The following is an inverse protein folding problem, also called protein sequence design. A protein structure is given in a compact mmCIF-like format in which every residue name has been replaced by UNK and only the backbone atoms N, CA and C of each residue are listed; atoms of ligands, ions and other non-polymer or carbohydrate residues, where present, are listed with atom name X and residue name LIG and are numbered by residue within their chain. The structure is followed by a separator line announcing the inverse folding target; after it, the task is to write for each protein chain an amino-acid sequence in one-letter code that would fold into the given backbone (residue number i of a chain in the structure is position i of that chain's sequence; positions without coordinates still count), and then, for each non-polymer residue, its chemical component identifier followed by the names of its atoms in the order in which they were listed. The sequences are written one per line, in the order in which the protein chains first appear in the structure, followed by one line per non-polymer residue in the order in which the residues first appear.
data_IF_900361954067
#
_entry.id   IF_900361954067
#
_cell.length_a   1.000
_cell.length_b   1.000
_cell.length_c   1.000
_cell.angle_alpha   90.00
_cell.angle_beta   90.00
_cell.angle_gamma   90.00
#
_symmetry.space_group_name_H-M   'P 1'
#
loop_
_entity.id
_entity.type
_entity.pdbx_description
1 polymer ?
#
# COMPACT_ATOMS: atom_id res chain seq x y z
N UNK A 1 -8.80 43.65 -34.02
CA UNK A 1 -7.51 42.35 -35.08
C UNK A 1 -7.67 41.00 -34.08
N UNK A 2 -8.99 40.17 -33.60
CA UNK A 2 -9.14 39.15 -32.86
C UNK A 2 -9.85 38.63 -33.77
N UNK A 3 -9.78 37.56 -35.32
CA UNK A 3 -10.19 36.60 -35.39
C UNK A 3 -8.84 35.31 -36.55
N UNK A 4 -9.21 34.70 -36.63
CA UNK A 4 -8.69 33.30 -37.12
C UNK A 4 -7.07 32.95 -36.37
N UNK A 5 -6.88 32.06 -35.43
CA UNK A 5 -6.25 30.76 -35.89
C UNK A 5 -6.83 29.47 -34.93
N UNK A 6 -8.40 29.11 -35.63
CA UNK A 6 -8.48 27.67 -34.74
C UNK A 6 -8.28 26.61 -35.77
N UNK A 7 -8.18 26.75 -36.65
CA UNK A 7 -8.40 25.45 -37.93
C UNK A 7 -7.34 24.82 -38.10
N UNK A 8 -7.19 23.79 -37.14
CA UNK A 8 -6.51 22.48 -36.67
C UNK A 8 -7.01 21.38 -35.60
N UNK A 9 -8.27 20.95 -35.69
CA UNK A 9 -8.63 20.44 -34.67
C UNK A 9 -9.18 19.15 -35.16
N UNK A 10 -8.35 18.53 -36.21
CA UNK A 10 -8.38 17.03 -36.86
C UNK A 10 -8.52 16.06 -35.70
N UNK A 11 -9.19 15.53 -35.31
CA UNK A 11 -8.92 14.18 -34.72
C UNK A 11 -7.26 13.38 -34.41
N UNK A 12 -6.66 13.59 -33.82
CA UNK A 12 -5.78 12.41 -33.05
C UNK A 12 -5.57 12.02 -31.55
N UNK A 13 -6.32 11.35 -31.24
CA UNK A 13 -7.13 11.20 -29.62
C UNK A 13 -5.85 10.05 -29.71
N UNK A 14 -4.72 10.54 -29.00
CA UNK A 14 -3.57 9.59 -28.68
C UNK A 14 -4.01 9.13 -27.28
N UNK A 15 -3.52 7.48 -27.54
CA UNK A 15 -4.12 6.20 -26.98
C UNK A 15 -3.68 6.28 -25.47
N UNK A 16 -3.52 7.46 -24.53
CA UNK A 16 -3.18 7.30 -23.21
C UNK A 16 -4.29 7.58 -22.03
N UNK A 17 -5.81 8.14 -22.69
CA UNK A 17 -6.23 8.37 -21.51
C UNK A 17 -7.54 7.49 -21.63
N UNK A 18 -8.39 7.68 -20.34
CA UNK A 18 -9.75 6.64 -20.12
C UNK A 18 -10.42 7.02 -21.08
N UNK A 19 -10.97 6.59 -22.04
CA UNK A 19 -12.03 6.53 -23.16
C UNK A 19 -13.28 6.86 -22.28
N UNK A 20 -13.88 8.26 -21.98
CA UNK A 20 -15.27 8.41 -21.59
C UNK A 20 -16.27 7.87 -22.68
N UNK A 21 -17.89 7.94 -21.69
CA UNK A 21 -18.81 7.38 -22.78
C UNK A 21 -19.80 7.93 -22.86
N UNK A 22 -20.38 8.25 -24.04
CA UNK A 22 -21.84 8.93 -24.02
C UNK A 22 -21.17 10.53 -23.34
N UNK A 23 -20.24 11.36 -23.89
CA UNK A 23 -20.41 12.38 -23.81
C UNK A 23 -19.88 13.18 -25.04
N UNK A 24 -20.57 12.34 -26.08
CA UNK A 24 -19.98 12.90 -27.85
C UNK A 24 -21.07 14.29 -28.36
N UNK A 25 -22.46 14.39 -27.69
CA UNK A 25 -23.23 15.45 -28.02
C UNK A 25 -24.31 16.11 -26.74
N UNK A 26 -24.91 17.08 -26.56
CA UNK A 26 -25.56 17.57 -25.71
C UNK A 26 -26.88 17.49 -25.66
N UNK A 27 -27.92 17.93 -25.03
CA UNK A 27 -28.86 17.97 -25.68
C UNK A 27 -29.87 18.99 -25.92
N UNK A 28 -30.58 18.67 -27.11
CA UNK A 28 -31.41 20.27 -27.71
C UNK A 28 -32.12 20.27 -26.61
N UNK A 29 -32.08 21.59 -26.32
CA UNK A 29 -33.28 22.58 -25.96
C UNK A 29 -34.71 22.53 -26.15
N UNK A 30 -35.29 21.65 -25.80
CA UNK A 30 -36.59 21.84 -26.46
C UNK A 30 -37.93 22.86 -26.44
N UNK A 31 -38.20 23.57 -27.78
CA UNK A 31 -39.30 24.32 -26.90
C UNK A 31 -40.45 23.86 -26.92
N UNK A 32 -40.79 23.82 -25.58
CA UNK A 32 -41.93 23.30 -24.98
C UNK A 32 -42.87 24.32 -24.28
N UNK A 33 -44.36 24.34 -24.50
CA UNK A 33 -45.34 25.46 -23.81
C UNK A 33 -45.07 24.28 -22.37
N UNK A 34 -44.64 24.30 -21.56
CA UNK A 34 -44.91 23.61 -20.11
C UNK A 34 -45.81 25.08 -19.61
N UNK A 35 -46.98 23.83 -19.07
CA UNK A 35 -48.12 25.12 -18.13
C UNK A 35 -47.70 25.49 -16.98
N UNK A 36 -48.70 26.87 -16.82
CA UNK A 36 -48.95 27.38 -15.32
C UNK A 36 -47.53 27.37 -14.99
N UNK A 37 -46.96 28.39 -14.47
CA UNK A 37 -45.85 29.00 -13.67
C UNK A 37 -44.45 29.43 -14.52
N UNK A 38 -44.48 28.83 -15.78
CA UNK A 38 -43.48 29.63 -16.46
C UNK A 38 -42.54 30.91 -16.59
N UNK A 39 -41.19 31.06 -17.09
CA UNK A 39 -40.42 32.23 -16.34
C UNK A 39 -41.39 33.23 -18.03
N UNK A 40 -41.51 34.30 -17.30
CA UNK A 40 -41.29 35.32 -18.61
C UNK A 40 -41.17 35.06 -19.97
N UNK A 41 -41.22 35.30 -21.03
CA UNK A 41 -41.41 34.70 -22.26
C UNK A 41 -40.59 35.26 -22.67
N UNK A 42 -40.30 36.45 -22.36
CA UNK A 42 -38.40 37.25 -23.23
C UNK A 42 -37.26 36.61 -22.42
N UNK A 43 -37.29 35.98 -20.68
CA UNK A 43 -36.32 35.33 -20.35
C UNK A 43 -36.34 33.61 -20.54
N UNK A 44 -37.30 33.04 -21.28
CA UNK A 44 -37.42 31.98 -21.94
C UNK A 44 -36.41 31.80 -23.13
N UNK A 45 -37.23 33.10 -23.67
CA UNK A 45 -36.30 33.20 -25.01
C UNK A 45 -35.10 33.21 -25.39
N UNK A 46 -34.74 34.44 -24.04
CA UNK A 46 -33.07 34.39 -23.92
C UNK A 46 -32.66 33.16 -23.55
N UNK A 47 -33.21 32.51 -22.46
CA UNK A 47 -32.31 31.11 -21.72
C UNK A 47 -32.13 29.97 -23.20
N UNK A 48 -33.31 29.95 -24.40
CA UNK A 48 -33.50 28.89 -25.69
C UNK A 48 -31.81 29.97 -26.53
N UNK A 49 -31.81 30.76 -26.65
CA UNK A 49 -30.84 31.38 -27.58
C UNK A 49 -29.67 31.17 -26.67
N UNK A 50 -29.27 31.24 -25.41
CA UNK A 50 -28.03 30.70 -24.67
C UNK A 50 -28.04 29.71 -24.74
N UNK A 51 -28.87 28.61 -24.81
CA UNK A 51 -28.48 26.85 -24.93
C UNK A 51 -28.14 27.04 -26.34
N UNK A 52 -28.94 27.28 -27.29
CA UNK A 52 -28.24 26.80 -28.62
C UNK A 52 -27.01 27.28 -29.02
N UNK A 53 -26.27 28.74 -28.80
CA UNK A 53 -25.18 29.28 -28.79
C UNK A 53 -23.96 28.04 -27.97
N UNK A 54 -24.62 27.68 -26.93
CA UNK A 54 -23.84 26.70 -26.11
C UNK A 54 -23.61 25.82 -26.59
N UNK A 55 -24.78 25.44 -27.61
CA UNK A 55 -24.64 23.54 -28.03
C UNK A 55 -23.45 23.88 -29.37
N UNK A 56 -24.21 25.00 -30.32
CA UNK A 56 -23.16 25.15 -30.92
C UNK A 56 -21.91 25.39 -31.03
N UNK A 57 -21.22 26.02 -29.79
CA UNK A 57 -19.75 26.35 -29.35
C UNK A 57 -19.22 24.65 -28.72
N UNK A 58 -20.26 23.97 -28.12
CA UNK A 58 -19.81 22.63 -27.54
C UNK A 58 -19.60 21.42 -28.91
N UNK A 59 -20.46 21.78 -29.77
CA UNK A 59 -19.68 21.39 -31.22
C UNK A 59 -18.76 21.27 -32.17
N UNK A 60 -18.31 22.71 -31.79
CA UNK A 60 -17.49 23.03 -32.58
C UNK A 60 -16.16 22.88 -31.84
N UNK A 61 -16.39 22.09 -30.54
CA UNK A 61 -14.95 22.57 -29.32
C UNK A 61 -14.72 23.33 -28.83
N UNK A 62 -15.41 24.20 -28.87
CA UNK A 62 -15.11 25.68 -28.21
C UNK A 62 -15.58 25.55 -26.62
N UNK A 63 -15.49 24.74 -25.57
CA UNK A 63 -15.93 24.10 -24.37
C UNK A 63 -16.10 25.31 -23.47
N UNK A 64 -14.85 26.38 -23.69
CA UNK A 64 -15.29 27.79 -22.90
C UNK A 64 -16.14 28.71 -22.82
N UNK A 65 -16.19 28.74 -24.64
CA UNK A 65 -17.96 29.55 -25.11
C UNK A 65 -18.88 28.80 -24.78
N UNK A 66 -19.28 27.46 -24.62
CA UNK A 66 -20.19 26.74 -24.03
C UNK A 66 -20.66 26.95 -22.79
N UNK A 67 -19.66 26.69 -22.22
CA UNK A 67 -19.75 26.83 -20.74
C UNK A 67 -20.08 27.97 -20.19
N UNK A 68 -20.14 29.13 -20.64
CA UNK A 68 -20.19 30.98 -20.07
C UNK A 68 -21.72 30.81 -20.67
N UNK A 69 -21.89 30.05 -22.04
CA UNK A 69 -23.57 30.38 -22.24
C UNK A 69 -24.15 29.67 -21.86
N UNK A 70 -23.85 28.37 -21.19
CA UNK A 70 -24.91 27.71 -20.15
C UNK A 70 -24.66 27.74 -19.02
N UNK A 71 -23.76 28.93 -18.34
CA UNK A 71 -23.84 29.20 -16.63
C UNK A 71 -24.41 30.34 -17.00
N UNK A 72 -24.62 31.54 -17.67
CA UNK A 72 -24.91 32.38 -18.09
C UNK A 72 -27.38 32.31 -18.52
N UNK A 73 -27.28 30.73 -18.96
CA UNK A 73 -28.69 30.11 -19.09
C UNK A 73 -28.93 29.58 -17.45
N UNK A 74 -28.05 28.95 -16.88
CA UNK A 74 -28.71 28.44 -15.71
C UNK A 74 -28.48 29.72 -14.60
N UNK A 75 -28.15 30.62 -14.76
CA UNK A 75 -28.48 31.56 -13.81
C UNK A 75 -30.13 32.28 -13.89
N UNK A 76 -30.25 32.34 -15.13
CA UNK A 76 -31.81 32.42 -15.20
C UNK A 76 -32.75 31.67 -15.31
N UNK A 77 -32.47 30.54 -15.64
CA UNK A 77 -33.10 29.00 -15.07
C UNK A 77 -32.66 28.13 -14.40
N UNK A 78 -32.29 28.56 -13.17
CA UNK A 78 -31.54 27.48 -12.38
C UNK A 78 -32.24 25.97 -12.09
N UNK A 79 -31.68 24.75 -12.03
CA UNK A 79 -31.64 23.79 -11.81
C UNK A 79 -32.80 23.09 -13.12
N UNK A 80 -32.82 23.56 -14.38
CA UNK A 80 -33.51 23.13 -15.57
C UNK A 80 -32.23 21.59 -16.27
N UNK A 81 -32.70 20.45 -16.07
CA UNK A 81 -32.22 19.45 -16.52
C UNK A 81 -31.31 19.06 -17.68
N UNK A 82 -31.52 20.26 -18.60
CA UNK A 82 -30.79 20.07 -20.00
C UNK A 82 -29.73 20.84 -19.76
N UNK A 83 -30.11 22.42 -19.43
CA UNK A 83 -28.90 22.90 -19.42
C UNK A 83 -27.77 22.59 -18.21
N UNK A 84 -28.59 22.08 -17.03
CA UNK A 84 -27.05 21.02 -16.16
C UNK A 84 -26.63 19.98 -16.65
N UNK A 85 -27.69 19.31 -17.51
CA UNK A 85 -26.90 18.05 -18.37
C UNK A 85 -25.61 18.60 -19.16
N UNK A 86 -25.82 19.30 -19.90
CA UNK A 86 -25.43 20.27 -20.67
C UNK A 86 -23.70 21.14 -20.53
N UNK A 87 -23.83 21.59 -19.36
CA UNK A 87 -23.48 22.33 -18.47
C UNK A 87 -21.79 21.39 -17.74
N UNK A 88 -22.55 20.66 -17.93
CA UNK A 88 -22.05 19.16 -17.28
C UNK A 88 -21.33 18.48 -18.11
N UNK A 89 -21.42 18.25 -19.20
CA UNK A 89 -20.69 17.29 -20.16
C UNK A 89 -19.76 18.39 -20.99
N UNK A 90 -19.78 20.13 -20.86
CA UNK A 90 -19.15 20.78 -21.22
C UNK A 90 -17.79 20.59 -20.35
N UNK A 91 -17.98 20.33 -19.30
CA UNK A 91 -16.92 20.73 -18.08
C UNK A 91 -16.00 19.47 -17.85
N UNK A 92 -16.84 18.23 -18.58
CA UNK A 92 -16.21 17.13 -18.41
C UNK A 92 -15.35 17.17 -19.78
N UNK A 93 -15.37 17.46 -20.75
CA UNK A 93 -14.74 17.58 -22.54
C UNK A 93 -13.86 18.57 -22.14
N UNK A 94 -13.86 19.94 -21.60
CA UNK A 94 -12.78 20.67 -21.28
C UNK A 94 -11.68 20.23 -20.17
N UNK A 95 -11.82 19.27 -19.25
CA UNK A 95 -10.84 18.56 -18.32
C UNK A 95 -10.24 17.64 -19.11
N UNK A 96 -11.07 16.69 -20.03
CA UNK A 96 -10.47 15.92 -20.73
C UNK A 96 -9.60 16.00 -21.45
N UNK A 97 -10.32 17.55 -22.62
CA UNK A 97 -8.90 18.21 -23.38
C UNK A 97 -7.55 18.65 -22.44
N UNK A 98 -7.99 19.51 -21.45
CA UNK A 98 -6.92 19.42 -20.57
C UNK A 98 -6.20 18.40 -20.16
N UNK A 99 -6.40 17.87 -19.75
CA UNK A 99 -5.95 16.32 -19.50
C UNK A 99 -4.73 15.57 -20.46
N UNK A 100 -5.18 15.75 -21.56
CA UNK A 100 -4.72 15.33 -22.79
C UNK A 100 -3.97 16.27 -23.92
N UNK A 101 -3.58 17.41 -23.19
CA UNK A 101 -2.72 18.21 -23.71
C UNK A 101 -1.39 17.86 -23.31
N UNK A 102 -0.55 17.62 -24.12
CA UNK A 102 0.73 17.40 -24.49
C UNK A 102 1.54 18.43 -23.54
N UNK A 103 3.27 18.22 -22.66
CA UNK A 103 3.59 19.24 -22.17
C UNK A 103 4.05 20.42 -23.54
N UNK A 104 4.55 19.90 -24.23
CA UNK A 104 4.79 20.59 -25.26
C UNK A 104 4.49 22.05 -25.58
N UNK A 105 3.08 21.58 -25.49
CA UNK A 105 2.04 22.75 -25.87
C UNK A 105 1.67 23.89 -25.19
N UNK A 106 2.41 23.52 -23.62
CA UNK A 106 2.56 24.58 -22.65
C UNK A 106 3.60 25.35 -22.39
N UNK A 107 4.93 25.00 -23.46
CA UNK A 107 5.75 25.58 -23.84
C UNK A 107 5.24 27.13 -24.31
N UNK A 108 4.51 27.21 -25.43
CA UNK A 108 4.04 28.08 -25.99
C UNK A 108 2.87 29.06 -25.66
N UNK A 109 1.85 27.97 -25.13
CA UNK A 109 0.72 28.36 -24.83
C UNK A 109 0.48 28.43 -23.14
N UNK A 110 0.70 29.03 -22.23
CA UNK A 110 0.41 28.73 -20.79
C UNK A 110 -0.83 28.50 -20.81
N UNK A 111 -1.67 27.83 -20.17
CA UNK A 111 -2.58 27.47 -19.43
C UNK A 111 -3.14 28.73 -18.68
N UNK A 112 -4.46 29.98 -19.06
CA UNK A 112 -4.67 30.76 -18.60
C UNK A 112 -6.46 29.84 -17.92
N UNK A 113 -6.59 30.01 -16.70
CA UNK A 113 -7.93 29.39 -16.06
C UNK A 113 -7.72 28.87 -15.23
N UNK A 114 -8.79 28.03 -15.36
CA UNK A 114 -9.45 26.79 -13.90
C UNK A 114 -8.35 25.59 -14.48
N UNK A 115 -8.14 24.66 -13.52
CA UNK A 115 -7.56 23.78 -13.36
C UNK A 115 -8.52 22.54 -13.88
N UNK A 116 -7.94 21.39 -14.54
CA UNK A 116 -8.81 20.51 -15.00
C UNK A 116 -9.26 19.49 -14.25
N UNK A 117 -8.92 19.85 -12.73
CA UNK A 117 -9.35 18.76 -11.70
C UNK A 117 -10.50 19.64 -11.15
N UNK A 118 -10.52 21.19 -11.13
CA UNK A 118 -11.89 22.09 -10.90
C UNK A 118 -12.70 22.08 -11.69
N UNK A 119 -12.66 21.99 -13.31
CA UNK A 119 -13.69 21.68 -13.74
C UNK A 119 -14.20 19.83 -13.80
N UNK A 120 -13.24 19.07 -13.25
CA UNK A 120 -14.42 17.57 -13.07
C UNK A 120 -14.83 17.94 -11.59
N UNK A 121 -14.93 18.57 -10.57
CA UNK A 121 -15.38 18.90 -9.75
C UNK A 121 -16.65 19.80 -10.10
N UNK A 122 -16.81 20.66 -10.51
CA UNK A 122 -17.72 21.50 -10.99
C UNK A 122 -18.56 20.99 -12.43
N UNK A 123 -18.22 19.63 -12.88
CA UNK A 123 -18.80 18.76 -13.29
C UNK A 123 -19.83 17.73 -12.74
N UNK A 124 -19.07 17.02 -11.69
CA UNK A 124 -19.83 16.39 -10.63
C UNK A 124 -20.53 16.93 -9.47
N UNK A 125 -20.72 18.08 -9.48
CA UNK A 125 -21.55 19.13 -8.81
C UNK A 125 -22.81 19.30 -9.19
N UNK A 126 -23.02 19.69 -10.73
CA UNK A 126 -23.78 19.41 -11.71
C UNK A 126 -24.54 18.39 -11.80
N UNK A 127 -23.73 17.00 -11.93
CA UNK A 127 -24.33 15.89 -12.25
C UNK A 127 -25.27 15.41 -11.09
N UNK A 128 -24.85 15.38 -10.02
CA UNK A 128 -25.10 15.23 -8.48
C UNK A 128 -26.65 16.24 -8.36
N UNK A 129 -26.43 17.70 -8.89
CA UNK A 129 -27.44 18.43 -8.53
C UNK A 129 -28.59 17.81 -9.76
N UNK A 130 -28.34 16.94 -10.83
CA UNK A 130 -29.27 16.58 -11.93
C UNK A 130 -29.94 15.34 -11.33
N UNK A 131 -29.29 14.49 -10.52
CA UNK A 131 -29.53 13.40 -9.65
C UNK A 131 -30.66 13.79 -9.21
N UNK A 132 -30.39 14.95 -8.11
CA UNK A 132 -31.80 15.28 -7.26
C UNK A 132 -32.96 15.77 -7.82
N UNK A 133 -32.67 15.70 -9.03
CA UNK A 133 -34.08 16.72 -9.59
C UNK A 133 -34.59 15.75 -10.35
N UNK A 134 -33.75 14.88 -10.95
CA UNK A 134 -34.59 13.28 -11.81
C UNK A 134 -33.40 12.48 -11.50
N UNK A 135 -34.05 11.39 -10.76
CA UNK A 135 -33.28 10.06 -9.91
C UNK A 135 -33.17 9.37 -11.15
N UNK A 136 -33.97 9.28 -11.85
CA UNK A 136 -34.49 7.75 -12.44
C UNK A 136 -33.35 8.63 -14.26
N UNK A 137 -32.87 9.21 -14.06
CA UNK A 137 -32.19 9.26 -15.87
C UNK A 137 -30.85 8.81 -15.51
N UNK A 138 -30.37 7.72 -16.50
CA UNK A 138 -29.54 7.64 -17.30
C UNK A 138 -28.31 8.17 -17.27
N UNK A 139 -28.47 9.33 -17.85
CA UNK A 139 -27.54 10.38 -18.24
C UNK A 139 -27.25 10.96 -16.84
N UNK A 140 -27.56 11.07 -15.88
CA UNK A 140 -27.57 11.61 -14.65
C UNK A 140 -26.67 10.79 -13.62
N UNK A 141 -26.74 9.74 -14.08
CA UNK A 141 -25.38 8.81 -13.50
C UNK A 141 -24.13 8.26 -13.97
N UNK A 142 -24.62 8.90 -15.85
CA UNK A 142 -23.46 8.54 -16.41
C UNK A 142 -22.60 9.94 -16.65
N UNK A 143 -22.97 11.13 -16.63
CA UNK A 143 -22.37 12.53 -15.94
C UNK A 143 -21.44 12.46 -15.04
N UNK A 144 -21.93 11.69 -13.75
CA UNK A 144 -21.58 11.64 -12.64
C UNK A 144 -20.06 10.44 -12.40
N UNK A 145 -20.19 9.70 -13.38
CA UNK A 145 -19.28 8.76 -13.31
C UNK A 145 -17.94 8.87 -13.88
N UNK A 146 -18.39 9.84 -15.71
CA UNK A 146 -17.41 10.50 -16.17
C UNK A 146 -16.75 11.29 -15.10
N UNK A 147 -17.43 12.20 -14.18
CA UNK A 147 -16.72 13.39 -13.28
C UNK A 147 -15.64 12.64 -12.32
N UNK A 148 -16.20 11.82 -11.78
CA UNK A 148 -15.72 10.71 -10.64
C UNK A 148 -14.66 10.14 -11.37
N UNK A 149 -14.41 9.54 -12.92
CA UNK A 149 -12.99 8.93 -13.20
C UNK A 149 -12.04 10.28 -13.97
N UNK A 150 -12.80 11.42 -13.83
CA UNK A 150 -12.04 12.61 -14.20
C UNK A 150 -11.12 13.01 -12.76
N UNK A 151 -11.76 12.97 -11.39
CA UNK A 151 -11.45 12.83 -10.48
C UNK A 151 -10.27 11.44 -9.64
N UNK A 152 -10.21 10.73 -10.41
CA UNK A 152 -9.71 9.48 -10.38
C UNK A 152 -9.92 8.72 -9.10
N UNK A 153 -11.57 8.86 -8.63
CA UNK A 153 -12.44 8.19 -7.73
C UNK A 153 -12.85 6.98 -8.41
N UNK A 154 -12.49 6.01 -8.78
CA UNK A 154 -12.55 4.85 -10.01
C UNK A 154 -13.71 4.03 -8.66
N UNK A 155 -13.65 3.68 -7.40
CA UNK A 155 -14.42 2.97 -6.59
C UNK A 155 -15.56 3.91 -6.56
N UNK A 156 -15.86 5.01 -6.47
CA UNK A 156 -17.36 5.95 -6.22
C UNK A 156 -17.76 6.01 -8.16
N UNK A 157 -16.65 5.96 -8.69
CA UNK A 157 -17.44 6.38 -10.20
C UNK A 157 -18.23 4.45 -10.29
N UNK A 158 -17.83 3.59 -10.08
CA UNK A 158 -17.95 2.58 -10.40
C UNK A 158 -19.79 2.15 -9.96
N UNK A 159 -19.63 2.43 -8.37
CA UNK A 159 -20.81 2.62 -7.88
C UNK A 159 -22.21 3.11 -8.95
N UNK A 160 -21.57 4.54 -8.83
CA UNK A 160 -22.56 5.22 -10.01
C UNK A 160 -22.97 4.84 -11.34
N UNK A 161 -22.09 3.78 -12.11
CA UNK A 161 -22.32 2.99 -12.85
C UNK A 161 -23.49 2.09 -12.59
N UNK A 162 -22.98 1.31 -11.41
CA UNK A 162 -24.12 0.42 -11.34
C UNK A 162 -25.54 0.88 -10.90
N UNK A 163 -25.31 1.94 -9.93
CA UNK A 163 -26.18 2.47 -9.86
C UNK A 163 -27.45 3.03 -11.42
N UNK A 164 -26.72 3.43 -12.18
CA UNK A 164 -27.10 3.46 -13.27
C UNK A 164 -27.83 2.70 -14.31
N UNK A 165 -27.17 1.78 -14.06
CA UNK A 165 -27.47 0.08 -14.56
C UNK A 165 -28.46 -0.48 -14.06
N UNK A 166 -28.81 0.17 -12.66
CA UNK A 166 -30.03 -0.77 -12.05
C UNK A 166 -31.50 0.60 -13.14
N UNK A 167 -30.99 1.85 -13.11
CA UNK A 167 -32.12 2.44 -14.00
C UNK A 167 -32.35 1.77 -15.29
N UNK A 168 -31.61 1.68 -15.91
CA UNK A 168 -31.52 1.05 -17.49
C UNK A 168 -30.44 -0.04 -17.50
N UNK A 169 -30.74 -1.90 -17.48
CA UNK A 169 -29.99 -2.50 -17.36
C UNK A 169 -29.59 -2.77 -18.69
N UNK A 170 -29.79 -2.04 -19.92
CA UNK A 170 -29.66 -2.32 -21.34
C UNK A 170 -28.79 -1.09 -22.00
N UNK A 171 -28.43 -0.38 -21.11
CA UNK A 171 -27.44 0.88 -21.17
C UNK A 171 -26.54 0.33 -22.01
N UNK A 172 -26.40 0.47 -23.40
CA UNK A 172 -25.12 0.65 -24.39
C UNK A 172 -23.68 1.53 -23.36
N UNK A 173 -23.98 2.72 -23.31
CA UNK A 173 -22.97 3.54 -22.53
C UNK A 173 -22.40 3.39 -21.36
N UNK A 174 -22.92 2.69 -20.12
CA UNK A 174 -22.84 2.44 -18.92
C UNK A 174 -22.15 1.16 -18.90
N UNK A 175 -22.76 0.49 -19.56
CA UNK A 175 -21.92 -1.07 -19.83
C UNK A 175 -20.76 -0.77 -20.59
N UNK A 176 -20.69 -0.04 -21.30
CA UNK A 176 -19.07 0.09 -22.03
C UNK A 176 -18.36 1.09 -21.21
N UNK A 177 -18.97 2.02 -20.21
CA UNK A 177 -17.61 2.79 -19.31
C UNK A 177 -17.98 1.95 -18.05
N UNK A 178 -18.65 0.60 -17.46
CA UNK A 178 -18.17 -0.67 -16.77
C UNK A 178 -16.92 -1.11 -17.21
N UNK A 179 -16.91 -1.78 -18.39
CA UNK A 179 -16.09 -2.68 -19.07
C UNK A 179 -14.91 -1.74 -19.28
N UNK A 180 -14.72 -0.81 -19.46
CA UNK A 180 -13.44 0.61 -19.97
C UNK A 180 -12.51 0.78 -18.19
N UNK A 181 -13.84 1.04 -17.32
CA UNK A 181 -13.07 0.81 -16.10
C UNK A 181 -12.31 -0.33 -15.31
N UNK A 182 -13.29 -1.02 -15.22
CA UNK A 182 -12.52 -2.76 -15.31
C UNK A 182 -11.71 -3.22 -16.09
N UNK A 183 -10.96 -2.72 -17.17
CA UNK A 183 -9.85 -2.98 -17.59
C UNK A 183 -8.67 -1.79 -17.71
N UNK A 184 -8.90 -0.71 -17.22
CA UNK A 184 -8.23 0.31 -16.55
C UNK A 184 -7.47 0.21 -15.29
N UNK A 185 -8.10 0.10 -14.12
CA UNK A 185 -8.50 -0.84 -12.91
C UNK A 185 -7.14 -1.72 -12.71
N UNK A 186 -7.76 -2.97 -13.70
CA UNK A 186 -7.40 -4.10 -14.13
C UNK A 186 -5.55 -4.03 -14.18
N UNK A 187 -5.69 -3.07 -15.58
CA UNK A 187 -4.33 -2.70 -15.82
C UNK A 187 -3.38 -1.64 -14.80
N UNK A 188 -3.59 -0.99 -13.98
CA UNK A 188 -3.28 -0.42 -12.72
C UNK A 188 -3.07 -1.37 -11.52
N UNK A 189 -3.99 -2.21 -11.39
CA UNK A 189 -3.68 -3.13 -10.53
C UNK A 189 -2.94 -4.24 -11.16
N UNK A 190 -2.75 -4.55 -12.50
CA UNK A 190 -1.51 -5.49 -12.75
C UNK A 190 -0.01 -4.79 -12.98
N UNK A 191 -0.06 -3.21 -12.84
CA UNK A 191 1.02 -2.41 -12.66
C UNK A 191 1.27 -2.76 -11.08
N UNK A 192 0.56 -2.53 -10.05
CA UNK A 192 0.73 -3.01 -8.55
C UNK A 192 0.75 -4.33 -8.09
N UNK A 193 0.73 -4.93 -8.69
CA UNK A 193 0.46 -6.72 -8.90
C UNK A 193 2.09 -7.03 -9.76
N UNK A 194 3.18 -5.89 -9.48
CA UNK A 194 4.19 -7.31 -8.88
C UNK A 194 3.64 -8.27 -8.17
N UNK A 195 3.88 -9.35 -8.38
CA UNK A 195 3.32 -10.11 -7.65
C UNK A 195 3.95 -10.16 -6.44
N UNK A 196 3.33 -10.55 -5.13
CA UNK A 196 4.61 -11.30 -3.97
C UNK A 196 5.47 -11.20 -4.26
N UNK A 197 7.11 -10.43 -4.39
CA UNK A 197 8.43 -10.39 -4.83
C UNK A 197 8.64 -12.24 -5.00
N UNK A 198 8.50 -12.90 -5.82
CA UNK A 198 9.07 -14.42 -5.36
C UNK A 198 10.10 -14.23 -4.47
N UNK A 199 10.28 -14.95 -3.10
CA UNK A 199 10.98 -14.65 -2.65
C UNK A 199 12.70 -15.29 -3.01
N UNK A 200 13.27 -14.23 -3.47
CA UNK A 200 15.02 -14.79 -3.56
C UNK A 200 15.60 -15.35 -2.53
N UNK A 201 16.11 -15.87 -1.78
CA UNK A 201 17.13 -16.61 -1.20
C UNK A 201 17.66 -15.51 -0.64
N UNK A 202 18.12 -14.54 -0.81
CA UNK A 202 18.67 -13.55 -0.82
C UNK A 202 18.41 -12.89 1.05
N UNK A 203 17.33 -13.05 1.29
CA UNK A 203 16.76 -12.42 2.75
C UNK A 203 16.94 -13.80 3.98
N UNK A 204 17.41 -14.92 3.23
CA UNK A 204 17.16 -15.92 4.17
C UNK A 204 18.87 -16.28 5.23
N UNK A 205 18.25 -16.51 6.14
CA UNK A 205 19.76 -16.92 6.75
C UNK A 205 20.50 -18.32 6.58
N UNK A 206 21.41 -18.44 5.93
CA UNK A 206 22.09 -19.41 5.90
C UNK A 206 21.97 -20.50 6.80
N UNK A 207 22.06 -20.94 8.17
CA UNK A 207 22.06 -21.49 9.30
C UNK A 207 20.90 -21.87 9.59
N UNK A 208 19.61 -21.43 9.26
CA UNK A 208 18.50 -21.54 9.73
C UNK A 208 17.40 -21.98 8.20
N UNK A 209 18.15 -21.68 7.08
CA UNK A 209 17.34 -21.57 6.04
C UNK A 209 15.93 -20.81 6.15
N UNK A 210 15.64 -20.08 6.70
CA UNK A 210 14.43 -18.91 6.90
C UNK A 210 14.58 -17.66 7.01
N UNK A 211 13.83 -16.49 7.03
CA UNK A 211 14.01 -15.36 6.51
C UNK A 211 14.55 -14.81 8.15
N UNK A 212 15.24 -14.02 7.67
CA UNK A 212 15.78 -13.18 8.69
C UNK A 212 15.37 -12.41 9.58
N UNK A 213 15.35 -13.40 11.06
CA UNK A 213 14.92 -12.24 12.21
C UNK A 213 15.97 -11.44 13.31
N UNK A 214 15.55 -10.55 13.34
CA UNK A 214 17.07 -9.33 13.88
C UNK A 214 18.27 -9.25 13.40
N UNK A 215 18.46 -9.19 11.86
CA UNK A 215 19.45 -9.53 11.15
C UNK A 215 20.18 -8.99 11.68
N UNK A 216 21.86 -9.27 11.52
CA UNK A 216 22.58 -8.96 12.55
C UNK A 216 24.01 -9.44 10.79
N UNK A 217 24.89 -8.03 10.35
CA UNK A 217 25.71 -7.45 9.35
C UNK A 217 26.82 -8.22 9.86
N UNK A 218 27.89 -9.06 9.42
CA UNK A 218 29.12 -9.67 10.03
C UNK A 218 30.15 -8.61 9.63
N UNK A 219 31.36 -8.64 10.02
CA UNK A 219 32.07 -7.63 9.35
C UNK A 219 32.90 -7.93 7.91
N UNK A 220 32.68 -9.40 7.66
CA UNK A 220 32.53 -9.97 6.65
C UNK A 220 31.80 -9.97 5.53
N UNK A 221 30.76 -9.11 5.85
CA UNK A 221 29.72 -8.78 4.79
C UNK A 221 28.40 -9.56 4.75
N UNK A 222 28.63 -11.10 5.53
CA UNK A 222 27.67 -11.97 5.70
C UNK A 222 26.50 -11.65 6.82
N UNK A 223 25.26 -12.11 6.38
CA UNK A 223 24.20 -11.44 7.13
C UNK A 223 23.33 -12.82 7.87
N UNK A 224 23.15 -12.96 9.40
CA UNK A 224 22.65 -13.78 9.87
C UNK A 224 21.50 -13.56 10.49
N UNK A 225 20.55 -14.45 11.39
CA UNK A 225 19.92 -14.28 12.93
C UNK A 225 20.71 -13.88 13.82
N UNK A 226 19.94 -13.06 14.41
CA UNK A 226 20.75 -12.84 15.83
C UNK A 226 21.13 -13.67 16.46
N UNK A 227 20.13 -14.58 17.25
CA UNK A 227 20.58 -16.16 17.56
C UNK A 227 21.00 -17.34 16.90
N UNK A 228 21.03 -17.43 16.17
CA UNK A 228 21.67 -17.97 14.57
C UNK A 228 23.19 -17.62 15.17
N UNK A 229 23.72 -16.32 15.05
CA UNK A 229 24.81 -16.29 14.78
C UNK A 229 25.77 -16.51 16.60
N UNK A 230 24.73 -16.58 17.50
CA UNK A 230 25.58 -16.25 18.83
C UNK A 230 25.79 -18.20 19.28
N UNK A 231 24.83 -18.72 18.50
CA UNK A 231 24.53 -20.12 18.77
C UNK A 231 26.36 -20.78 17.79
N UNK A 232 26.44 -20.43 16.57
CA UNK A 232 27.28 -20.65 16.16
C UNK A 232 28.61 -20.48 16.79
N UNK A 233 28.79 -19.09 17.41
CA UNK A 233 29.80 -18.58 17.59
C UNK A 233 29.86 -19.34 18.92
N UNK A 234 29.77 -20.40 19.88
CA UNK A 234 29.60 -21.04 20.57
C UNK A 234 30.81 -22.56 20.82
N UNK A 235 30.91 -22.43 19.62
CA UNK A 235 31.81 -23.19 18.83
C UNK A 235 33.20 -22.68 18.25
N UNK A 236 33.43 -21.40 18.30
CA UNK A 236 34.34 -20.49 17.86
C UNK A 236 34.11 -19.43 17.03
N UNK A 237 34.55 -17.86 16.84
CA UNK A 237 34.79 -16.89 16.53
C UNK A 237 34.99 -16.89 15.07
N UNK A 238 34.18 -17.71 14.63
CA UNK A 238 34.50 -17.83 13.07
C UNK A 238 33.23 -17.66 12.29
N UNK A 239 33.35 -16.74 10.88
CA UNK A 239 31.82 -16.66 9.99
C UNK A 239 31.67 -17.69 9.61
N UNK A 240 30.05 -18.25 9.37
CA UNK A 240 29.69 -19.42 9.46
C UNK A 240 29.52 -19.97 7.65
N UNK A 241 29.69 -18.94 6.81
CA UNK A 241 29.87 -18.86 5.23
C UNK A 241 31.24 -18.83 5.03
N UNK A 242 32.03 -17.69 5.11
CA UNK A 242 33.46 -17.10 4.89
C UNK A 242 34.76 -18.15 5.44
N UNK A 243 34.25 -17.87 6.85
CA UNK A 243 35.18 -18.68 8.00
C UNK A 243 36.46 -17.44 7.99
N UNK A 244 35.94 -16.32 7.82
CA UNK A 244 36.82 -15.07 8.73
C UNK A 244 36.39 -14.79 10.30
N UNK A 245 37.41 -14.41 10.86
CA UNK A 245 37.70 -14.51 12.15
C UNK A 245 36.78 -13.37 12.18
N UNK A 246 35.58 -12.88 13.41
CA UNK A 246 34.87 -12.48 13.68
C UNK A 246 35.08 -12.12 15.04
N UNK A 247 35.63 -10.63 15.39
CA UNK A 247 36.03 -9.72 16.71
C UNK A 247 34.58 -9.10 17.03
N UNK A 248 33.48 -10.02 17.54
CA UNK A 248 32.18 -9.66 17.53
C UNK A 248 31.45 -10.14 18.92
N UNK A 249 31.05 -9.46 20.12
CA UNK A 249 30.71 -9.73 20.84
C UNK A 249 28.95 -9.09 21.34
N UNK A 250 28.36 -10.04 21.91
CA UNK A 250 26.67 -9.37 22.03
C UNK A 250 26.32 -8.09 22.80
N UNK A 251 27.47 -7.74 23.10
CA UNK A 251 27.15 -5.94 23.39
C UNK A 251 27.99 -4.68 21.85
N UNK A 252 28.49 -5.97 21.36
CA UNK A 252 28.79 -4.48 20.03
C UNK A 252 27.82 -5.07 18.84
N UNK A 253 27.47 -6.13 18.79
CA UNK A 253 26.56 -6.79 17.90
C UNK A 253 25.49 -6.11 17.70
N UNK A 254 25.05 -5.01 17.11
CA UNK A 254 24.19 -4.40 16.58
C UNK A 254 23.23 -5.04 15.57
N UNK A 255 22.09 -5.36 15.59
CA UNK A 255 20.94 -5.78 14.51
C UNK A 255 21.37 -4.79 13.59
N UNK A 256 20.88 -5.28 12.19
CA UNK A 256 21.27 -3.69 10.98
C UNK A 256 19.68 -3.19 10.78
N UNK A 257 19.85 -2.40 10.96
CA UNK A 257 18.06 -1.29 11.36
C UNK A 257 17.85 -1.38 9.73
N UNK A 258 18.82 -1.35 8.66
CA UNK A 258 18.48 -1.17 6.93
C UNK A 258 17.76 -2.47 6.93
N UNK A 259 18.43 -3.49 7.01
CA UNK A 259 18.48 -4.60 6.57
C UNK A 259 16.09 -5.43 6.92
N UNK A 260 16.65 -4.93 8.64
CA UNK A 260 15.37 -5.60 9.25
C UNK A 260 13.82 -5.05 8.99
N UNK A 261 14.35 -3.46 8.29
CA UNK A 261 13.28 -2.35 7.81
C UNK A 261 12.99 -2.82 6.62
N UNK A 262 13.78 -3.00 5.92
CA UNK A 262 13.50 -3.69 4.27
C UNK A 262 12.34 -5.02 4.46
N UNK A 263 13.04 -5.99 5.35
CA UNK A 263 12.26 -6.90 5.39
C UNK A 263 10.87 -7.13 6.10
N UNK A 264 11.04 -6.02 6.87
CA UNK A 264 9.26 -6.32 7.63
C UNK A 264 8.48 -4.78 6.46
N UNK A 265 8.98 -4.63 5.59
CA UNK A 265 8.09 -3.66 4.83
C UNK A 265 7.74 -4.70 3.64
N UNK A 266 8.39 -5.26 3.42
CA UNK A 266 8.17 -6.50 2.06
C UNK A 266 7.81 -8.10 2.35
N UNK A 267 7.73 -8.25 3.74
CA UNK A 267 7.79 -9.92 4.16
C UNK A 267 6.89 -9.59 5.12
N UNK A 268 5.71 -8.62 5.82
CA UNK A 268 5.37 -8.71 7.40
C UNK A 268 4.61 -10.00 8.03
N UNK A 269 4.03 -10.72 7.39
CA UNK A 269 3.57 -11.86 7.09
C UNK A 269 4.18 -13.33 8.07
N UNK A 270 5.32 -13.28 7.31
CA UNK A 270 6.74 -14.09 7.22
C UNK A 270 7.82 -13.89 8.69
N UNK A 271 7.96 -12.69 8.60
CA UNK A 271 8.32 -12.14 9.79
C UNK A 271 7.79 -12.28 11.00
N UNK A 272 6.41 -11.91 11.25
CA UNK A 272 5.39 -12.22 12.15
C UNK A 272 5.69 -13.97 12.78
N UNK A 273 5.51 -14.62 11.64
CA UNK A 273 5.76 -16.03 11.54
C UNK A 273 7.14 -16.16 12.61
N UNK A 274 8.04 -15.73 11.99
CA UNK A 274 9.61 -15.96 12.52
C UNK A 274 9.48 -15.26 14.18
N UNK A 275 8.72 -13.54 14.61
CA UNK A 275 8.68 -13.71 15.45
C UNK A 275 8.46 -14.62 16.76
N UNK A 276 6.98 -15.26 16.83
CA UNK A 276 6.46 -15.86 17.09
C UNK A 276 7.05 -17.09 17.90
N UNK A 277 7.67 -17.98 16.46
CA UNK A 277 8.42 -18.92 16.63
C UNK A 277 9.68 -18.45 17.51
N UNK A 278 10.20 -17.52 17.56
CA UNK A 278 11.25 -16.76 18.47
C UNK A 278 11.07 -16.69 19.78
N UNK A 279 9.67 -16.24 19.88
CA UNK A 279 9.17 -15.35 21.73
C UNK A 279 9.02 -16.86 22.13
N UNK A 280 8.41 -18.25 21.52
CA UNK A 280 8.05 -19.08 22.18
C UNK A 280 9.69 -19.98 22.17
N UNK A 281 10.49 -20.13 21.56
CA UNK A 281 11.91 -20.36 21.99
C UNK A 281 12.38 -19.58 23.36
N UNK A 282 11.79 -18.40 23.58
CA UNK A 282 12.55 -17.94 24.96
C UNK A 282 11.54 -17.75 26.02
N UNK A 283 10.57 -17.78 25.82
CA UNK A 283 9.35 -17.69 26.87
C UNK A 283 8.93 -19.22 26.99
N UNK A 284 9.38 -20.09 27.23
CA UNK A 284 9.19 -21.20 27.89
C UNK A 284 8.03 -20.79 29.32
N UNK A 285 6.81 -20.75 29.51
CA UNK A 285 5.90 -20.97 30.63
C UNK A 285 6.52 -21.59 31.39
N UNK A 286 5.80 -20.87 32.75
CA UNK A 286 6.27 -21.47 33.75
C UNK A 286 6.54 -22.76 34.34
N UNK A 287 6.89 -23.45 33.02
CA UNK A 287 7.08 -25.11 33.75
C UNK A 287 8.91 -25.14 33.56
N UNK A 288 8.85 -25.12 35.01
CA UNK A 288 10.23 -25.31 35.42
C UNK A 288 11.05 -26.61 34.89
N UNK A 289 11.43 -26.61 33.68
CA UNK A 289 12.62 -27.61 33.56
C UNK A 289 13.55 -28.03 34.30
N UNK A 290 13.68 -29.05 35.07
CA UNK A 290 14.96 -29.28 35.96
C UNK A 290 16.30 -29.01 34.67
N UNK A 291 17.24 -28.18 35.08
CA UNK A 291 18.53 -27.96 34.41
C UNK A 291 19.66 -29.32 34.29
N UNK A 292 19.21 -29.97 35.66
CA UNK A 292 19.98 -30.95 35.70
C UNK A 292 19.01 -32.38 36.83
N UNK A 293 18.74 -33.73 35.73
CA UNK A 293 18.19 -34.60 36.53
C UNK A 293 19.84 -35.67 36.83
N UNK A 294 19.94 -35.46 38.41
CA UNK A 294 21.03 -36.34 39.09
C UNK A 294 20.39 -37.60 39.12
N UNK A 295 20.98 -38.38 38.33
CA UNK A 295 20.97 -39.85 39.67
C UNK A 295 21.78 -39.96 40.64
N UNK A 296 21.64 -40.79 41.53
CA UNK A 296 22.51 -41.44 42.78
C UNK A 296 24.24 -41.55 42.65
N UNK A 297 24.80 -40.11 42.60
CA UNK A 297 26.39 -40.31 42.11
C UNK A 297 27.62 -40.36 43.61
N UNK A 298 28.01 -41.80 42.91
CA UNK A 298 29.46 -41.71 44.12
C UNK A 298 30.10 -41.31 44.15
N UNK A 299 31.11 -40.83 45.42
CA UNK A 299 32.23 -40.00 45.00
C UNK A 299 33.20 -40.58 44.18
N UNK A 300 33.97 -39.81 43.26
CA UNK A 300 34.85 -40.00 42.31
C UNK A 300 34.57 -40.71 40.97
N UNK A 301 33.40 -40.99 41.13
CA UNK A 301 32.62 -41.22 39.88
C UNK A 301 32.49 -40.39 38.59
N UNK A 302 33.07 -40.96 37.55
CA UNK A 302 32.73 -39.86 35.96
C UNK A 302 31.35 -39.67 35.63
N UNK A 303 30.56 -38.68 35.85
CA UNK A 303 29.22 -38.32 35.08
C UNK A 303 29.21 -37.46 34.02
N UNK A 304 28.35 -38.00 33.43
CA UNK A 304 28.30 -37.27 31.85
C UNK A 304 27.18 -36.63 32.08
N UNK A 305 27.38 -35.01 31.80
CA UNK A 305 26.25 -34.17 32.15
C UNK A 305 25.96 -33.66 31.03
N UNK A 306 24.44 -34.24 30.94
CA UNK A 306 23.81 -33.61 29.40
C UNK A 306 23.50 -32.31 29.47
N UNK A 307 24.13 -31.50 28.99
CA UNK A 307 23.09 -30.18 28.92
C UNK A 307 22.31 -29.94 27.87
N UNK A 308 21.18 -29.98 27.81
CA UNK A 308 19.84 -29.73 27.02
C UNK A 308 19.97 -28.58 26.25
N UNK A 309 20.41 -27.76 27.19
CA UNK A 309 20.27 -26.46 26.21
C UNK A 309 21.30 -25.56 26.05
N UNK A 310 21.80 -24.99 24.84
CA UNK A 310 23.41 -24.45 24.67
C UNK A 310 23.67 -23.41 25.36
N UNK A 311 22.50 -22.60 25.97
CA UNK A 311 22.88 -20.87 26.41
C UNK A 311 23.29 -21.87 28.24
N UNK A 312 23.24 -22.97 28.79
CA UNK A 312 23.64 -23.35 29.93
C UNK A 312 25.09 -24.32 29.83
N UNK A 313 25.33 -24.31 28.85
CA UNK A 313 27.02 -24.58 28.22
C UNK A 313 27.84 -23.49 28.89
N UNK A 314 28.30 -22.45 28.69
CA UNK A 314 28.95 -21.54 29.17
C UNK A 314 28.76 -21.03 30.91
N UNK A 315 27.81 -21.29 31.16
CA UNK A 315 27.26 -21.31 32.46
C UNK A 315 28.10 -22.28 33.26
N UNK A 316 27.57 -23.50 32.87
CA UNK A 316 28.56 -24.63 33.49
C UNK A 316 29.78 -24.61 32.80
N UNK A 317 30.43 -24.59 31.84
CA UNK A 317 31.96 -25.04 31.74
C UNK A 317 32.74 -23.56 32.58
N UNK A 318 32.26 -22.36 32.60
CA UNK A 318 32.53 -21.39 33.73
C UNK A 318 32.57 -21.91 35.03
N UNK A 319 31.25 -22.58 35.85
CA UNK A 319 30.83 -23.09 37.24
C UNK A 319 31.89 -24.65 37.40
N UNK A 320 32.21 -25.44 36.47
CA UNK A 320 32.86 -26.65 36.11
C UNK A 320 34.55 -25.97 36.36
N UNK A 321 34.70 -25.36 36.02
CA UNK A 321 36.37 -24.85 36.29
C UNK A 321 36.52 -24.11 37.66
N UNK A 322 35.32 -23.30 37.84
CA UNK A 322 35.47 -22.97 39.40
C UNK A 322 35.28 -24.06 40.53
N UNK A 323 33.96 -25.09 40.30
CA UNK A 323 34.33 -26.51 41.02
C UNK A 323 35.80 -26.97 41.18
N UNK A 324 36.25 -27.40 40.00
CA UNK A 324 37.71 -27.72 40.19
C UNK A 324 38.77 -27.16 40.81
N UNK A 325 38.54 -26.14 41.41
CA UNK A 325 39.59 -25.12 41.75
C UNK A 325 38.51 -24.85 43.53
N UNK A 326 37.47 -24.96 43.81
CA UNK A 326 37.02 -24.68 44.88
C UNK A 326 36.48 -26.26 46.07
N UNK A 327 35.79 -27.30 45.10
CA UNK A 327 35.88 -28.28 46.00
C UNK A 327 36.56 -29.05 46.92
N UNK A 328 37.77 -29.27 46.53
CA UNK A 328 38.80 -29.55 47.76
C UNK A 328 39.14 -28.95 49.18
N UNK A 329 38.57 -27.40 48.92
CA UNK A 329 38.79 -27.02 50.21
C UNK A 329 37.26 -26.59 50.81
N UNK A 330 35.86 -26.56 50.22
CA UNK A 330 35.04 -26.28 50.67
C UNK A 330 34.28 -27.98 51.96
N UNK A 331 34.14 -28.48 50.93
CA UNK A 331 33.98 -30.24 51.32
C UNK A 331 34.68 -30.51 52.44
N UNK A 332 35.94 -30.58 52.63
CA UNK A 332 36.76 -30.81 53.57
C UNK A 332 36.87 -30.05 54.67
N UNK A 333 36.24 -28.65 55.07
CA UNK A 333 35.71 -28.37 56.14
C UNK A 333 34.68 -28.58 56.61
N UNK A 334 33.71 -28.93 55.97
CA UNK A 334 32.61 -29.53 56.51
C UNK A 334 32.61 -31.20 56.33
N UNK A 335 33.53 -32.13 56.71
CA UNK A 335 33.67 -33.71 56.53
C UNK A 335 34.72 -33.65 57.79
N UNK A 336 35.62 -32.76 58.18
CA UNK A 336 36.77 -33.10 58.99
C UNK A 336 35.72 -32.02 60.84
N UNK A 337 34.68 -31.98 60.52
CA UNK A 337 33.92 -31.62 61.41
C UNK A 337 32.81 -32.61 62.26
N UNK A 338 32.48 -33.73 60.93
CA UNK A 338 31.89 -35.02 60.99
C UNK A 338 32.61 -36.17 61.50
N UNK A 339 34.01 -36.15 61.16
CA UNK A 339 34.73 -37.45 61.50
C UNK A 339 35.61 -36.98 62.78
N UNK A 340 35.31 -37.48 63.65
CA UNK A 340 36.16 -37.60 64.87
C UNK A 340 36.42 -39.01 64.69
N UNK A 341 37.98 -39.61 64.50
CA UNK A 341 38.52 -40.78 64.60
C UNK A 341 38.82 -41.20 63.06
N UNK A 342 40.47 -41.48 62.90
CA UNK A 342 40.76 -42.42 62.23
C UNK A 342 41.50 -41.35 60.73
N UNK A 343 42.56 -41.25 60.65
CA UNK A 343 43.90 -41.38 59.57
C UNK A 343 43.60 -40.95 58.44
N UNK A 344 44.58 -39.92 58.40
CA UNK A 344 45.27 -39.28 56.96
C UNK A 344 45.88 -40.49 55.42
N UNK A 345 45.37 -40.56 54.34
CA UNK A 345 45.78 -41.08 53.52
C UNK A 345 45.94 -39.53 52.12
N UNK A 346 46.97 -39.37 52.12
CA UNK A 346 47.75 -38.47 51.03
C UNK A 346 47.20 -39.03 49.77
N UNK A 347 46.49 -38.09 48.70
CA UNK A 347 47.30 -38.17 47.15
C UNK A 347 47.38 -37.28 46.67
N UNK A 348 48.34 -37.12 45.83
CA UNK A 348 48.96 -36.46 44.59
C UNK A 348 47.96 -36.17 43.66
N UNK A 349 47.82 -35.19 42.99
CA UNK A 349 46.96 -34.71 41.77
C UNK A 349 48.20 -34.85 40.80
N UNK A 350 47.48 -35.35 39.19
CA UNK A 350 47.93 -35.47 38.18
C UNK A 350 47.10 -35.33 37.09
#
# INVERSE_FOLDING_TARGET
MYCTVFSQMSAETTASGFPLVGIDDVDDYIWANEGEGSLPWDRYTHVFDLVQKGNRAFRESNFEEAISNYSRANNIKPGDPIVLGNRSSAYIRISQFLKHRPPSASEYRPLNGLDPTTHAELALKDAEKLLNLQSNSMKSHLLKANALILLERYDMARDAILSGLQVDPFSNPLQASLQNLERTTASLIGRRIHGTPERTDDFDCTLCLKLLYEPITTPCGHSFCRSCLFQSMDRGNKCPLCRAVLFITPRTCAVSVTLNSIIQKNFPEEYAERKSEHDSLINFGVDLMPLFVMDVVIPCQRFPLHIFEPRYRLMVSCHVVLINFWLPYVLFDKIKKAVHGTTLMDYKVL
#
